data_IF_872695361671
#
_entry.id   IF_872695361671
#
_cell.length_a   1.000
_cell.length_b   1.000
_cell.length_c   1.000
_cell.angle_alpha   90.00
_cell.angle_beta   90.00
_cell.angle_gamma   90.00
#
_symmetry.space_group_name_H-M   'P 1'
#
loop_
_entity.id
_entity.type
_entity.pdbx_description
1 polymer ?
#
# COMPACT_ATOMS: atom_id res chain seq x y z
N UNK A 1 37.32 -11.75 -11.93
CA UNK A 1 35.53 -12.36 -12.31
C UNK A 1 34.83 -11.59 -11.15
N UNK A 2 34.43 -10.52 -11.04
CA UNK A 2 33.66 -10.57 -9.95
C UNK A 2 32.17 -10.63 -10.19
N UNK A 3 31.78 -12.10 -9.71
CA UNK A 3 30.07 -12.00 -9.98
C UNK A 3 29.42 -11.22 -9.12
N UNK A 4 28.33 -10.81 -9.95
CA UNK A 4 26.97 -10.80 -9.58
C UNK A 4 26.65 -10.82 -8.01
N UNK A 5 26.33 -9.09 -8.08
CA UNK A 5 25.30 -8.27 -7.26
C UNK A 5 23.92 -9.58 -7.29
N UNK A 6 23.97 -10.26 -5.77
CA UNK A 6 22.71 -10.65 -4.89
C UNK A 6 22.32 -9.59 -3.99
N UNK A 7 21.78 -7.95 -4.15
CA UNK A 7 21.69 -7.20 -3.07
C UNK A 7 20.66 -6.07 -3.72
N UNK A 8 18.74 -7.15 -3.88
CA UNK A 8 18.02 -6.65 -3.96
C UNK A 8 16.10 -7.31 -3.31
N UNK A 9 17.04 -8.18 -2.59
CA UNK A 9 15.97 -8.45 -1.35
C UNK A 9 15.58 -8.26 -0.35
N UNK A 10 16.44 -7.06 -0.12
CA UNK A 10 15.60 -5.82 0.74
C UNK A 10 14.64 -4.51 1.09
N UNK A 11 14.71 -4.52 -0.43
CA UNK A 11 13.71 -3.55 -0.71
C UNK A 11 12.06 -3.60 -0.69
N UNK A 12 11.78 -4.77 -0.87
CA UNK A 12 10.62 -4.77 -1.08
C UNK A 12 9.51 -5.49 -0.15
N UNK A 13 10.35 -6.09 0.54
CA UNK A 13 9.65 -6.79 1.80
C UNK A 13 8.73 -6.17 2.75
N UNK A 14 9.25 -4.43 3.34
CA UNK A 14 8.97 -3.55 3.63
C UNK A 14 8.16 -2.33 2.61
N UNK A 15 6.78 -2.90 2.81
CA UNK A 15 5.72 -2.39 1.17
C UNK A 15 6.75 -0.78 1.15
N UNK A 16 7.33 -0.27 0.74
CA UNK A 16 7.34 1.26 0.11
C UNK A 16 6.45 1.63 -1.08
N UNK A 17 5.08 1.42 -0.76
CA UNK A 17 4.18 1.66 -2.04
C UNK A 17 3.88 2.98 -1.82
N UNK A 18 4.35 3.96 -0.89
CA UNK A 18 3.99 4.88 -0.37
C UNK A 18 5.09 5.68 -0.42
N UNK A 19 6.01 5.37 -0.81
CA UNK A 19 7.36 6.63 -0.98
C UNK A 19 6.63 8.24 -1.91
N UNK A 20 5.82 8.20 -1.88
CA UNK A 20 5.07 9.59 -2.90
C UNK A 20 3.60 8.81 -2.90
N UNK A 21 2.66 9.73 -2.81
CA UNK A 21 1.52 10.35 -3.35
C UNK A 21 0.87 9.78 -4.64
N UNK A 22 0.50 9.10 -5.28
CA UNK A 22 -0.01 8.49 -6.87
C UNK A 22 -0.76 9.79 -7.17
N UNK A 23 -1.31 10.54 -6.82
CA UNK A 23 -2.41 11.69 -7.26
C UNK A 23 -1.52 12.99 -6.87
N UNK A 24 -0.67 13.72 -6.27
CA UNK A 24 0.08 14.68 -6.02
C UNK A 24 1.52 14.94 -5.84
N UNK A 25 2.29 13.80 -5.72
CA UNK A 25 3.52 13.45 -6.04
C UNK A 25 4.22 14.13 -4.57
N UNK A 26 3.50 14.02 -3.29
CA UNK A 26 3.68 14.66 -2.21
C UNK A 26 4.65 13.06 -1.51
N UNK A 27 5.65 13.82 -0.60
CA UNK A 27 6.71 12.64 -0.35
C UNK A 27 6.23 12.01 1.42
N UNK A 28 6.66 11.10 2.03
CA UNK A 28 6.27 9.92 2.51
C UNK A 28 6.31 11.09 3.80
N UNK A 29 6.71 11.89 4.46
CA UNK A 29 6.30 12.98 5.09
C UNK A 29 5.04 13.25 5.45
N UNK A 30 3.99 13.22 4.38
CA UNK A 30 2.78 13.73 3.89
C UNK A 30 1.64 12.82 3.97
N UNK A 31 2.24 11.37 3.97
CA UNK A 31 1.85 10.38 3.87
C UNK A 31 1.57 8.96 5.42
N UNK A 32 0.27 9.05 5.31
CA UNK A 32 0.61 8.11 6.63
C UNK A 32 -0.46 6.95 5.89
N UNK A 33 -0.16 6.04 6.64
CA UNK A 33 -0.53 4.53 5.68
C UNK A 33 -0.61 3.63 6.77
N UNK A 34 -2.11 2.80 6.89
CA UNK A 34 -2.51 2.13 8.02
C UNK A 34 -2.50 0.47 7.22
N UNK A 35 -2.06 -0.61 8.12
CA UNK A 35 -2.29 -1.84 7.15
C UNK A 35 -3.73 -2.94 7.48
N UNK A 36 -4.88 -2.60 7.34
CA UNK A 36 -6.29 -3.01 7.66
C UNK A 36 -6.47 -4.26 7.52
N UNK A 37 -5.58 -4.93 7.09
CA UNK A 37 -5.33 -6.60 6.93
C UNK A 37 -4.71 -7.17 6.27
N UNK A 38 -4.48 -7.99 6.24
CA UNK A 38 -2.95 -8.89 6.59
C UNK A 38 -4.14 -11.05 5.86
N UNK A 39 -4.09 -11.36 4.81
CA UNK A 39 -4.00 -12.97 4.55
C UNK A 39 -3.05 -13.37 3.74
N UNK A 40 -2.50 -14.11 4.17
CA UNK A 40 -2.06 -15.32 2.84
C UNK A 40 -1.04 -14.59 2.09
N UNK A 41 -0.19 -13.61 2.04
CA UNK A 41 0.42 -12.97 0.72
C UNK A 41 -0.57 -11.77 0.05
N UNK A 42 -0.96 -11.59 0.79
CA UNK A 42 -1.97 -9.77 0.86
C UNK A 42 -1.95 -9.16 1.97
N UNK A 43 -2.20 -8.22 1.29
CA UNK A 43 -2.42 -7.01 2.20
C UNK A 43 -3.17 -5.61 1.96
N UNK A 44 -4.01 -5.64 2.78
CA UNK A 44 -4.68 -4.40 2.53
C UNK A 44 -4.22 -2.85 3.68
N UNK A 45 -4.27 -1.65 2.43
CA UNK A 45 -3.32 -0.91 3.02
C UNK A 45 -4.45 0.35 2.99
N UNK A 46 -4.36 1.09 3.70
CA UNK A 46 -5.31 2.38 3.58
C UNK A 46 -3.78 3.57 3.79
N UNK A 47 -3.66 4.46 2.72
CA UNK A 47 -3.35 5.97 2.50
C UNK A 47 -3.94 7.11 2.40
N UNK A 48 -3.84 7.78 3.66
CA UNK A 48 -4.23 9.37 3.35
C UNK A 48 -3.22 10.18 3.23
N UNK A 49 -3.47 10.72 2.52
CA UNK A 49 -2.20 12.12 1.68
C UNK A 49 -2.67 13.11 2.45
N UNK A 50 -2.04 14.01 3.34
CA UNK A 50 -2.33 15.68 3.92
C UNK A 50 -2.09 16.76 3.28
N UNK A 51 -1.77 16.11 2.02
CA UNK A 51 -0.81 17.42 0.91
C UNK A 51 -2.22 17.96 0.34
N UNK A 52 -2.73 16.64 -0.29
CA UNK A 52 -4.10 16.61 -1.53
C UNK A 52 -5.28 16.31 -0.62
N UNK A 53 -5.27 15.45 0.54
CA UNK A 53 -6.56 15.45 1.32
C UNK A 53 -7.01 14.03 0.48
N UNK A 54 -5.96 13.35 -0.31
CA UNK A 54 -6.84 11.65 -1.04
C UNK A 54 -6.78 10.74 0.47
N UNK A 55 -7.74 9.97 0.08
CA UNK A 55 -7.52 8.81 0.67
C UNK A 55 -7.40 7.79 -0.66
N UNK A 56 -6.46 6.53 -0.21
CA UNK A 56 -6.33 5.17 -1.61
C UNK A 56 -6.15 4.27 -0.27
N UNK A 57 -7.46 2.98 -0.98
CA UNK A 57 -7.01 1.67 -0.56
C UNK A 57 -6.53 1.26 -1.32
N UNK A 58 -5.50 0.44 -1.08
CA UNK A 58 -4.48 -0.80 -1.87
C UNK A 58 -4.56 -1.97 -1.30
N UNK A 59 -4.48 -2.39 -2.19
CA UNK A 59 -5.00 -4.20 -2.11
C UNK A 59 -2.90 -4.62 -2.89
N UNK A 60 -2.01 -5.05 -2.37
CA UNK A 60 -1.08 -5.94 -2.62
C UNK A 60 -0.91 -7.54 -2.29
N UNK A 61 -0.70 -8.08 -3.15
CA UNK A 61 -0.91 -9.25 -3.55
C UNK A 61 0.78 -9.77 -3.68
N UNK A 62 1.44 -10.58 -2.68
CA UNK A 62 2.93 -10.93 -3.23
C UNK A 62 2.76 -12.37 -3.06
N UNK A 63 2.87 -13.03 -4.17
CA UNK A 63 3.35 -14.63 -4.42
C UNK A 63 4.64 -14.80 -5.29
N UNK A 64 5.00 -16.21 -5.47
CA UNK A 64 5.90 -16.78 -5.83
C UNK A 64 6.37 -16.36 -7.69
N UNK A 65 5.64 -15.64 -7.65
CA UNK A 65 5.66 -15.04 -9.17
C UNK A 65 5.44 -13.52 -9.19
N UNK A 66 5.98 -13.06 -8.01
CA UNK A 66 6.21 -11.51 -7.66
C UNK A 66 4.98 -10.54 -6.93
N UNK A 67 5.15 -9.64 -7.15
CA UNK A 67 4.03 -8.39 -6.48
C UNK A 67 3.12 -7.92 -7.56
N UNK A 68 1.86 -7.61 -6.98
CA UNK A 68 1.13 -6.99 -7.84
C UNK A 68 0.13 -5.73 -7.14
N UNK A 69 -0.99 -5.04 -7.26
CA UNK A 69 -1.03 -4.05 -6.49
C UNK A 69 -2.76 -3.36 -7.40
N UNK A 70 -3.28 -3.20 -6.54
CA UNK A 70 -4.68 -2.32 -7.09
C UNK A 70 -5.06 -1.38 -5.79
N UNK A 71 -5.07 -0.08 -6.58
CA UNK A 71 -5.51 1.35 -5.76
C UNK A 71 -6.92 1.65 -5.93
N UNK A 72 -7.21 2.14 -4.95
CA UNK A 72 -8.79 2.33 -5.54
C UNK A 72 -8.19 3.91 -4.80
N UNK A 73 -8.92 4.98 -5.18
CA UNK A 73 -8.98 6.45 -4.45
C UNK A 73 -10.49 6.38 -4.11
N UNK A 74 -10.33 6.78 -2.82
CA UNK A 74 -11.58 6.50 -2.23
C UNK A 74 -12.26 8.15 -1.46
N UNK A 75 -13.02 8.35 -0.54
CA UNK A 75 -13.40 9.27 -0.06
C UNK A 75 -14.07 8.50 1.92
N UNK A 76 -13.29 7.23 1.78
CA UNK A 76 -13.08 6.68 2.77
C UNK A 76 -12.23 6.44 3.87
N UNK A 77 -12.41 6.26 5.29
CA UNK A 77 -11.22 6.39 6.17
C UNK A 77 -10.64 5.04 6.89
N UNK A 78 -9.87 5.04 7.11
CA UNK A 78 -9.46 3.47 7.86
C UNK A 78 -10.71 2.90 8.83
N UNK A 79 -11.17 4.18 8.96
CA UNK A 79 -12.34 3.58 10.20
C UNK A 79 -13.43 3.27 9.34
N UNK A 80 -13.91 3.90 8.73
CA UNK A 80 -15.38 3.61 7.39
C UNK A 80 -14.74 2.27 6.77
N UNK A 81 -13.33 2.16 6.29
CA UNK A 81 -13.03 0.60 5.21
C UNK A 81 -13.46 -0.18 6.55
N UNK A 82 -12.61 -0.20 8.01
CA UNK A 82 -12.79 -1.45 8.53
C UNK A 82 -14.20 -1.97 8.93
N UNK A 83 -15.27 -0.34 8.80
CA UNK A 83 -16.82 -0.86 9.43
C UNK A 83 -17.12 -1.55 7.84
N UNK A 84 -16.97 -1.15 6.58
CA UNK A 84 -17.21 -2.12 5.54
C UNK A 84 -16.98 -2.97 5.00
N UNK A 85 -15.92 -3.72 5.59
CA UNK A 85 -14.86 -4.65 4.80
C UNK A 85 -15.80 -5.86 4.89
N UNK A 86 -16.36 -6.12 6.30
CA UNK A 86 -17.20 -7.24 6.06
C UNK A 86 -19.13 -6.93 5.68
N UNK A 87 -19.50 -5.88 5.76
CA UNK A 87 -20.70 -5.44 5.43
C UNK A 87 -20.83 -6.99 4.28
N UNK A 88 -22.31 -6.66 4.25
CA UNK A 88 -22.78 -8.05 2.94
C UNK A 88 -23.21 -7.03 1.97
N UNK A 89 -22.76 -7.26 1.16
CA UNK A 89 -24.15 -6.17 0.19
C UNK A 89 -25.40 -6.80 -0.23
#
# INVERSE_FOLDING_TARGET
MYNHLDDNSFMFDSLDLASYCPLCEARQEDLQTDILGERSGARLVHTYCGDCDSHIISLVLTNNFGISSVGLVTDLTSEDILRFKDARA
#
